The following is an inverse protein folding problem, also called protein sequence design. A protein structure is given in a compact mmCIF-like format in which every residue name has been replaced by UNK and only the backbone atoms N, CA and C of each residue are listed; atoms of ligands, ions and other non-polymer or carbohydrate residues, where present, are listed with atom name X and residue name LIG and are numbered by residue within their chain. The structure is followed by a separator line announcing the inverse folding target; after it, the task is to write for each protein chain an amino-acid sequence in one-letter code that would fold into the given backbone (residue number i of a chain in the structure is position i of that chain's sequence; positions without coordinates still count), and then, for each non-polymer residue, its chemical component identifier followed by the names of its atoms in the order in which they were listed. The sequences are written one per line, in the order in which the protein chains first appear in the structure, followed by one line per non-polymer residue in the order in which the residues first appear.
data_IF_907400116312
#
_entry.id   IF_907400116312
#
_cell.length_a   1.000
_cell.length_b   1.000
_cell.length_c   1.000
_cell.angle_alpha   90.00
_cell.angle_beta   90.00
_cell.angle_gamma   90.00
#
_symmetry.space_group_name_H-M   'P 1'
#
loop_
_entity.id
_entity.type
_entity.pdbx_description
1 polymer ?
#
# COMPACT_ATOMS: atom_id res chain seq x y z
N UNK A 1 0.03 16.58 -13.15
CA UNK A 1 0.69 16.56 -14.21
C UNK A 1 1.58 15.42 -14.46
N UNK A 2 1.40 14.38 -13.89
CA UNK A 2 2.45 13.28 -13.78
C UNK A 2 2.48 12.59 -14.69
N UNK A 3 3.61 12.35 -16.09
CA UNK A 3 3.63 11.70 -16.89
C UNK A 3 3.94 10.25 -16.30
N UNK A 4 2.96 9.28 -16.78
CA UNK A 4 2.92 8.13 -16.75
C UNK A 4 4.38 7.45 -16.70
N UNK A 5 5.12 7.97 -17.71
CA UNK A 5 6.44 7.54 -18.30
C UNK A 5 7.49 7.91 -16.98
N UNK A 6 7.10 8.73 -15.80
CA UNK A 6 8.10 9.25 -14.78
C UNK A 6 7.88 8.21 -13.14
N UNK A 7 7.09 7.12 -13.05
CA UNK A 7 6.79 6.72 -12.53
C UNK A 7 7.96 5.36 -12.19
N UNK A 8 9.14 5.74 -12.32
CA UNK A 8 10.40 4.72 -12.19
C UNK A 8 11.93 5.55 -12.18
N UNK A 9 12.50 4.90 -11.18
CA UNK A 9 13.57 5.40 -11.45
C UNK A 9 14.50 5.34 -12.23
N UNK A 10 14.21 6.42 -13.49
CA UNK A 10 14.87 6.27 -14.59
C UNK A 10 16.58 6.20 -14.77
N UNK A 11 17.07 5.77 -15.98
CA UNK A 11 18.76 6.04 -16.55
C UNK A 11 18.98 7.29 -16.12
N UNK A 12 18.25 8.58 -16.68
CA UNK A 12 18.57 9.50 -16.20
C UNK A 12 19.22 10.65 -15.49
N UNK A 13 17.94 9.81 -13.95
CA UNK A 13 17.45 10.51 -13.01
C UNK A 13 19.34 9.48 -12.33
N UNK A 14 18.88 8.92 -12.18
CA UNK A 14 20.21 7.78 -11.29
C UNK A 14 21.91 8.36 -12.14
N UNK A 15 21.92 8.69 -13.78
CA UNK A 15 22.64 9.55 -13.93
C UNK A 15 23.54 10.81 -13.48
N UNK A 16 22.28 11.62 -13.40
CA UNK A 16 22.08 13.21 -12.67
C UNK A 16 22.54 13.01 -11.15
N UNK A 17 22.07 12.32 -10.18
CA UNK A 17 22.45 11.63 -9.10
C UNK A 17 24.02 11.49 -8.49
N UNK A 18 24.64 10.97 -10.04
CA UNK A 18 25.80 10.19 -9.51
C UNK A 18 26.77 11.67 -9.76
N UNK A 19 26.81 12.26 -10.65
CA UNK A 19 26.92 13.64 -11.46
C UNK A 19 26.82 14.32 -10.16
N UNK A 20 25.66 14.68 -9.30
CA UNK A 20 25.50 15.86 -8.52
C UNK A 20 26.44 15.94 -6.92
N UNK A 21 26.56 14.30 -6.95
CA UNK A 21 27.39 13.82 -5.60
C UNK A 21 28.34 13.45 -6.09
N UNK A 22 29.20 13.65 -7.34
CA UNK A 22 30.44 13.26 -7.57
C UNK A 22 30.72 12.11 -7.27
N UNK A 23 30.11 11.13 -7.43
CA UNK A 23 30.20 9.69 -7.48
C UNK A 23 30.23 8.79 -8.75
N UNK A 24 30.67 7.76 -8.81
CA UNK A 24 30.34 6.88 -9.92
C UNK A 24 29.15 6.24 -10.24
N UNK A 25 28.38 6.39 -11.02
CA UNK A 25 27.12 5.82 -11.55
C UNK A 25 26.83 4.47 -11.05
N UNK A 26 27.48 3.69 -11.21
CA UNK A 26 27.22 2.12 -10.43
C UNK A 26 27.16 2.66 -8.90
N UNK A 27 27.62 3.23 -8.26
CA UNK A 27 27.02 3.49 -6.32
C UNK A 27 25.75 3.48 -6.42
N UNK A 28 24.90 4.74 -7.20
CA UNK A 28 23.79 5.06 -7.08
C UNK A 28 22.88 3.90 -7.83
N UNK A 29 23.15 3.08 -8.27
CA UNK A 29 22.77 1.81 -8.57
C UNK A 29 22.63 0.83 -8.19
N UNK A 30 23.79 1.11 -7.00
CA UNK A 30 23.49 -0.22 -6.04
C UNK A 30 22.64 0.19 -4.58
N UNK A 31 22.57 1.31 -4.97
CA UNK A 31 21.78 1.93 -3.74
C UNK A 31 20.08 1.49 -4.42
N UNK A 32 19.91 2.07 -5.59
CA UNK A 32 18.40 2.08 -5.97
C UNK A 32 18.03 0.17 -6.22
N UNK A 33 18.73 -0.56 -6.62
CA UNK A 33 18.43 -1.86 -6.54
C UNK A 33 18.80 -2.51 -5.17
N UNK A 34 18.85 -2.01 -4.19
CA UNK A 34 19.27 -2.75 -2.64
C UNK A 34 17.97 -2.15 -2.23
N UNK A 35 17.42 -1.01 -2.02
CA UNK A 35 16.39 -0.79 -1.16
C UNK A 35 14.82 -1.22 -2.66
N UNK A 36 13.95 -1.54 -2.00
CA UNK A 36 13.05 -2.25 -2.36
C UNK A 36 11.89 -1.03 -2.90
N UNK A 37 11.79 0.21 -2.17
CA UNK A 37 11.10 1.59 -2.35
C UNK A 37 11.53 2.09 -3.97
N UNK A 38 12.62 1.76 -4.36
CA UNK A 38 12.97 2.33 -5.51
C UNK A 38 12.36 1.72 -6.76
N UNK A 39 11.32 2.14 -7.20
CA UNK A 39 11.15 1.48 -8.79
C UNK A 39 11.77 1.47 -9.69
N UNK A 40 12.72 0.41 -9.94
CA UNK A 40 13.64 0.98 -11.17
C UNK A 40 13.17 0.44 -12.69
N UNK A 41 11.57 -0.04 -12.45
CA UNK A 41 11.10 0.02 -13.78
C UNK A 41 9.77 1.07 -13.94
N UNK A 42 8.63 1.12 -14.79
CA UNK A 42 7.60 2.07 -15.09
C UNK A 42 6.79 1.06 -14.57
N UNK A 43 5.97 1.74 -13.60
CA UNK A 43 4.51 1.02 -12.53
C UNK A 43 3.58 1.88 -13.34
N UNK A 44 2.31 0.92 -12.29
CA UNK A 44 1.28 1.70 -12.83
C UNK A 44 0.35 2.95 -12.33
N UNK A 45 -0.63 3.15 -12.32
CA UNK A 45 -1.22 4.00 -11.73
C UNK A 45 -1.29 4.49 -10.04
N UNK A 46 -2.11 3.24 -9.95
CA UNK A 46 -1.70 2.18 -8.79
C UNK A 46 -0.60 1.79 -8.34
N UNK A 47 -0.29 1.78 -7.58
CA UNK A 47 1.02 0.78 -7.64
C UNK A 47 0.05 -0.47 -5.85
N UNK A 48 -0.10 -1.25 -6.34
CA UNK A 48 -0.54 -2.57 -5.05
C UNK A 48 0.40 -3.08 -5.04
N UNK A 49 0.66 -2.95 -3.04
CA UNK A 49 1.81 -3.84 -2.57
C UNK A 49 0.69 -4.33 -1.43
N UNK A 50 1.15 -6.01 -1.69
CA UNK A 50 0.58 -6.99 -0.63
C UNK A 50 1.56 -7.19 -0.03
N UNK A 51 0.97 -6.91 1.65
CA UNK A 51 1.75 -7.29 3.04
C UNK A 51 1.54 -9.56 2.66
N UNK A 52 2.58 -9.90 2.47
CA UNK A 52 2.81 -11.91 2.79
C UNK A 52 3.01 -12.36 3.70
N UNK A 53 3.77 -11.35 4.97
CA UNK A 53 4.02 -12.37 6.07
C UNK A 53 2.92 -12.48 7.17
N UNK A 54 3.49 -13.31 7.86
CA UNK A 54 2.53 -13.71 8.94
C UNK A 54 1.44 -14.05 9.65
N UNK A 55 1.42 -12.55 9.64
CA UNK A 55 -0.11 -12.34 10.43
C UNK A 55 -0.82 -12.39 9.23
N UNK A 56 -0.51 -11.08 8.52
CA UNK A 56 -1.26 -10.68 6.91
C UNK A 56 -1.71 -12.15 6.17
N UNK A 57 -0.92 -13.29 6.09
CA UNK A 57 -1.12 -14.44 5.71
C UNK A 57 -2.08 -15.27 6.55
N UNK A 58 -1.62 -15.43 8.09
CA UNK A 58 -2.77 -16.33 8.71
C UNK A 58 -4.14 -15.49 8.59
N UNK A 59 -4.32 -13.88 8.43
CA UNK A 59 -5.74 -13.72 8.35
C UNK A 59 -6.17 -13.24 6.96
N UNK A 60 -5.76 -14.01 6.13
CA UNK A 60 -6.27 -14.16 4.27
C UNK A 60 -5.22 -13.36 3.73
N UNK A 61 -4.14 -13.17 3.44
CA UNK A 61 -3.52 -12.23 2.72
C UNK A 61 -3.58 -12.98 1.02
N UNK A 62 -3.66 -14.16 1.45
CA UNK A 62 -4.04 -14.99 -0.07
C UNK A 62 -5.19 -14.30 -0.78
N UNK A 63 -6.54 -14.38 -0.23
CA UNK A 63 -7.34 -13.83 -0.74
C UNK A 63 -7.48 -12.52 -1.29
N UNK A 64 -6.77 -11.46 -0.44
CA UNK A 64 -6.07 -10.15 -0.85
C UNK A 64 -5.72 -9.97 -2.23
N UNK A 65 -4.31 -11.12 -2.22
CA UNK A 65 -3.48 -11.38 -3.47
C UNK A 65 -4.78 -11.70 -4.52
N UNK A 66 -5.45 -12.81 -4.78
CA UNK A 66 -6.21 -13.27 -5.47
C UNK A 66 -7.22 -11.99 -6.26
N UNK A 67 -7.76 -11.22 -5.11
CA UNK A 67 -8.78 -10.18 -5.28
C UNK A 67 -8.16 -9.04 -6.30
N UNK A 68 -6.69 -8.95 -6.02
CA UNK A 68 -5.95 -8.34 -6.82
C UNK A 68 -5.35 -8.57 -8.03
N UNK A 69 -5.75 -9.96 -8.30
CA UNK A 69 -5.55 -10.55 -9.81
C UNK A 69 -6.88 -10.38 -10.40
N UNK A 70 -7.71 -10.86 -9.90
CA UNK A 70 -9.04 -11.04 -10.73
C UNK A 70 -9.81 -9.50 -11.05
N UNK A 71 -9.35 -8.58 -10.28
CA UNK A 71 -9.94 -7.48 -10.26
C UNK A 71 -9.66 -6.35 -11.00
N UNK A 72 -7.92 -6.60 -10.57
CA UNK A 72 -6.60 -5.60 -11.41
C UNK A 72 -6.33 -6.33 -13.00
N UNK A 73 -6.83 -7.69 -13.29
CA UNK A 73 -6.38 -8.46 -14.14
C UNK A 73 -4.55 -8.44 -14.35
N UNK A 74 -4.12 -9.11 -13.32
CA UNK A 74 -2.90 -9.25 -12.71
C UNK A 74 -2.59 -10.33 -13.19
N UNK A 75 -1.47 -11.37 -13.65
CA UNK A 75 -1.02 -12.44 -13.80
C UNK A 75 -0.54 -13.10 -12.31
N UNK A 76 -0.05 -12.27 -11.61
CA UNK A 76 0.68 -12.54 -10.32
C UNK A 76 1.87 -10.99 -9.77
N UNK A 77 2.29 -10.98 -8.83
CA UNK A 77 3.56 -10.17 -8.11
C UNK A 77 4.54 -10.00 -9.66
N UNK A 78 4.76 -8.89 -9.64
CA UNK A 78 5.86 -7.80 -10.64
C UNK A 78 4.95 -7.66 -12.15
N UNK A 79 3.69 -7.91 -11.93
CA UNK A 79 2.75 -7.73 -12.92
C UNK A 79 2.49 -6.24 -13.66
N UNK A 80 1.96 -5.78 -14.48
CA UNK A 80 1.36 -4.53 -14.77
C UNK A 80 0.27 -4.63 -15.56
N UNK A 81 -0.95 -4.25 -15.07
CA UNK A 81 -2.19 -4.32 -16.15
C UNK A 81 -1.87 -3.81 -17.09
N UNK A 82 -2.70 -4.68 -18.47
CA UNK A 82 -2.55 -4.03 -19.62
C UNK A 82 -3.11 -2.95 -20.15
N UNK A 83 -3.52 -2.45 -19.32
CA UNK A 83 -4.25 -0.36 -19.35
C UNK A 83 -3.53 0.60 -18.72
N UNK A 84 -2.47 -0.13 -17.73
CA UNK A 84 -1.17 0.54 -17.07
C UNK A 84 -2.24 1.32 -15.83
N UNK A 85 -3.26 0.79 -15.27
CA UNK A 85 -3.24 0.86 -13.78
C UNK A 85 -3.02 0.41 -12.95
N UNK A 86 -2.89 -0.77 -12.64
CA UNK A 86 -2.22 -1.11 -11.58
C UNK A 86 -0.82 -2.12 -11.55
N UNK A 87 0.20 -1.76 -11.03
CA UNK A 87 1.19 -2.84 -10.79
C UNK A 87 1.15 -3.68 -9.51
N UNK A 88 1.52 -4.86 -9.35
CA UNK A 88 0.88 -5.32 -7.91
C UNK A 88 2.50 -6.23 -7.53
N UNK A 89 2.90 -5.81 -6.95
CA UNK A 89 4.37 -6.25 -5.90
C UNK A 89 4.08 -7.05 -4.69
N UNK A 90 4.84 -7.99 -3.81
CA UNK A 90 4.90 -8.30 -2.98
C UNK A 90 5.58 -7.55 -1.94
N UNK A 91 5.50 -7.42 -0.51
CA UNK A 91 6.34 -6.58 0.20
C UNK A 91 6.12 -7.50 1.48
N UNK A 92 7.33 -7.00 2.10
CA UNK A 92 7.30 -7.40 3.58
C UNK A 92 6.90 -6.88 4.65
N UNK A 93 6.61 -7.08 6.06
CA UNK A 93 5.81 -6.10 6.89
C UNK A 93 5.56 -5.19 6.74
N UNK A 94 4.25 -4.31 6.64
CA UNK A 94 4.30 -2.77 6.51
C UNK A 94 3.40 -2.69 7.43
N UNK A 95 3.90 -3.42 9.01
CA UNK A 95 3.92 -2.79 10.59
C UNK A 95 1.89 -2.73 10.87
N UNK A 96 1.20 -2.78 9.97
CA UNK A 96 0.03 -3.19 10.23
C UNK A 96 -0.72 -4.30 10.91
N UNK A 97 0.05 -5.61 11.63
CA UNK A 97 -0.20 -6.48 11.66
C UNK A 97 -1.29 -6.55 12.89
N UNK A 98 -1.85 -5.98 13.49
CA UNK A 98 -2.98 -6.03 14.11
C UNK A 98 -4.27 -5.85 13.43
N UNK A 99 -4.44 -5.15 12.51
CA UNK A 99 -5.36 -4.65 11.11
C UNK A 99 -4.94 -5.49 10.21
N UNK A 100 -4.32 -6.79 9.91
CA UNK A 100 -4.30 -7.62 9.03
C UNK A 100 -5.66 -8.34 8.47
N UNK A 101 -5.70 -8.42 7.07
CA UNK A 101 -4.63 -8.14 6.54
C UNK A 101 -4.56 -6.91 5.66
N UNK A 102 -3.22 -6.25 5.11
CA UNK A 102 -2.81 -5.18 5.25
C UNK A 102 -2.19 -4.83 3.42
N UNK A 103 -2.77 -4.20 2.68
CA UNK A 103 -2.85 -3.76 1.06
C UNK A 103 -2.09 -2.47 1.64
N UNK A 104 -1.04 -1.63 1.35
CA UNK A 104 -0.66 -0.83 0.48
C UNK A 104 -1.13 -0.06 -1.22
N UNK A 105 -1.30 0.88 -1.12
CA UNK A 105 -1.69 1.50 -2.66
C UNK A 105 -1.29 2.78 -2.87
N UNK A 106 -0.14 3.07 -3.05
CA UNK A 106 0.68 4.10 -3.49
C UNK A 106 1.43 4.30 -1.97
N UNK A 107 0.81 5.22 -1.31
CA UNK A 107 0.89 5.76 0.25
C UNK A 107 0.27 5.45 1.24
N UNK A 108 -0.81 4.88 0.69
CA UNK A 108 -2.06 4.86 1.46
C UNK A 108 -2.28 3.22 2.05
N UNK A 109 -2.57 3.01 3.40
CA UNK A 109 -2.64 1.94 3.80
C UNK A 109 -4.29 1.34 3.62
N UNK A 110 -4.90 0.07 3.60
CA UNK A 110 -6.44 0.04 3.66
C UNK A 110 -5.91 -1.93 4.70
N UNK A 111 -6.82 -1.74 5.38
CA UNK A 111 -6.34 -2.49 6.69
C UNK A 111 -7.72 -3.41 7.00
N UNK A 112 -7.94 -4.11 7.39
CA UNK A 112 -8.63 -5.66 7.79
C UNK A 112 -9.44 -5.95 6.77
N UNK A 113 -8.50 -6.27 5.26
CA UNK A 113 -9.28 -6.80 4.27
C UNK A 113 -9.56 -7.85 4.45
N UNK A 114 -10.52 -8.38 2.95
CA UNK A 114 -11.34 -9.60 2.99
C UNK A 114 -10.70 -9.64 1.12
N UNK A 115 -11.55 -10.41 0.40
CA UNK A 115 -11.62 -11.02 -0.91
C UNK A 115 -12.78 -9.57 -1.40
N UNK A 116 -14.06 -9.50 -0.74
CA UNK A 116 -14.69 -8.55 -1.58
C UNK A 116 -14.48 -7.42 -1.20
N UNK A 117 -13.78 -6.90 0.17
CA UNK A 117 -13.35 -5.43 0.10
C UNK A 117 -12.54 -4.59 -0.54
N UNK A 118 -11.46 -5.59 -1.02
CA UNK A 118 -10.40 -5.20 -2.07
C UNK A 118 -10.93 -5.57 -3.62
N UNK A 119 -11.87 -5.97 -4.00
CA UNK A 119 -12.56 -6.38 -4.84
C UNK A 119 -13.37 -4.78 -5.01
N UNK A 120 -14.09 -4.65 -4.40
CA UNK A 120 -14.67 -3.25 -4.00
C UNK A 120 -13.52 -2.01 -4.01
N UNK A 121 -12.41 -2.14 -3.43
CA UNK A 121 -11.35 -1.18 -3.63
C UNK A 121 -10.59 -0.85 -5.09
N UNK A 122 -10.24 -2.06 -5.99
CA UNK A 122 -9.36 -2.05 -6.91
C UNK A 122 -11.10 -1.51 -7.71
N UNK A 123 -12.19 -2.06 -7.80
CA UNK A 123 -13.20 -1.42 -8.67
C UNK A 123 -13.61 -0.06 -8.23
N UNK A 124 -13.09 0.96 -7.38
CA UNK A 124 -13.50 2.09 -6.88
C UNK A 124 -11.97 2.79 -7.81
N UNK A 125 -10.78 2.57 -7.48
CA UNK A 125 -9.59 2.84 -7.97
C UNK A 125 -9.92 3.17 -9.75
N UNK A 126 -10.22 2.34 -10.16
CA UNK A 126 -10.55 1.99 -11.79
C UNK A 126 -11.65 3.28 -11.96
N UNK A 127 -12.71 3.03 -11.16
CA UNK A 127 -12.91 5.10 -11.55
C UNK A 127 -12.31 6.00 -11.25
N UNK A 128 -11.73 5.92 -10.67
CA UNK A 128 -10.30 7.03 -10.25
C UNK A 128 -11.13 7.45 -9.22
N UNK A 129 -11.78 6.62 -8.60
CA UNK A 129 -12.19 7.10 -7.14
C UNK A 129 -10.93 6.72 -5.84
N UNK A 130 -10.62 7.09 -4.68
CA UNK A 130 -9.72 7.19 -3.82
C UNK A 130 -10.41 6.93 -3.00
N UNK A 131 -11.14 5.42 -2.51
CA UNK A 131 -11.81 5.18 -0.78
C UNK A 131 -10.28 5.65 0.04
N UNK A 132 -11.53 5.93 1.32
CA UNK A 132 -10.65 6.74 2.71
C UNK A 132 -9.68 5.48 3.01
N UNK A 133 -8.47 6.27 3.32
CA UNK A 133 -7.44 4.97 4.08
C UNK A 133 -7.98 4.19 5.04
N UNK A 134 -7.35 3.34 6.00
CA UNK A 134 -7.45 2.71 7.00
C UNK A 134 -8.11 1.61 7.27
N UNK A 135 -8.86 1.09 8.08
CA UNK A 135 -9.63 -0.27 8.06
C UNK A 135 -10.91 0.21 7.29
N UNK A 136 -11.39 -0.99 6.78
CA UNK A 136 -12.22 -0.88 6.26
C UNK A 136 -13.66 -1.71 6.87
N UNK A 137 -13.81 -2.33 8.05
CA UNK A 137 -14.30 -2.36 9.16
C UNK A 137 -15.30 -0.57 10.13
N UNK A 138 -14.27 -0.14 9.82
CA UNK A 138 -14.07 1.07 10.16
C UNK A 138 -13.71 1.15 12.02
N UNK A 139 -12.34 0.46 12.03
CA UNK A 139 -11.68 0.52 13.37
C UNK A 139 -10.85 1.74 13.65
N UNK A 140 -10.84 1.83 14.80
CA UNK A 140 -10.44 3.47 14.86
C UNK A 140 -8.39 2.93 15.06
N UNK A 141 -7.76 3.24 13.91
CA UNK A 141 -6.13 3.02 14.32
C UNK A 141 -6.12 1.65 14.84
N UNK A 142 -5.22 1.25 15.86
CA UNK A 142 -5.47 -0.37 15.95
C UNK A 142 -6.33 -0.99 17.16
N UNK A 143 -7.27 0.16 17.56
CA UNK A 143 -7.94 -0.68 18.42
C UNK A 143 -8.89 -1.96 18.25
N UNK A 144 -9.31 -2.38 19.58
CA UNK A 144 -9.71 -3.94 19.22
C UNK A 144 -11.19 -3.52 18.58
N UNK A 145 -11.17 -4.82 17.62
CA UNK A 145 -12.47 -4.96 16.40
C UNK A 145 -13.99 -4.59 17.71
N UNK A 146 -13.66 -4.94 18.84
CA UNK A 146 -15.21 -4.31 19.69
C UNK A 146 -15.04 -3.14 20.54
N UNK A 147 -13.87 -2.29 19.38
CA UNK A 147 -14.21 -1.12 20.36
C UNK A 147 -13.28 -0.89 21.51
N UNK A 148 -12.91 0.41 22.52
CA UNK A 148 -12.02 0.34 23.78
C UNK A 148 -12.67 -0.59 25.02
N UNK A 149 -11.57 -1.30 25.20
CA UNK A 149 -11.39 -2.44 26.41
C UNK A 149 -11.10 -1.71 27.35
N UNK A 150 -10.66 -0.87 27.77
CA UNK A 150 -9.49 -0.50 28.59
C UNK A 150 -9.25 1.41 28.53
N UNK A 151 -9.28 2.33 29.61
CA UNK A 151 -9.21 3.57 29.74
C UNK A 151 -10.23 4.43 29.59
N UNK A 152 -11.70 3.43 29.53
CA UNK A 152 -12.98 3.72 29.24
C UNK A 152 -13.54 5.33 30.12
N UNK A 153 -12.81 5.46 30.88
CA UNK A 153 -12.86 6.79 32.19
C UNK A 153 -12.38 7.89 31.32
N UNK A 154 -11.44 7.87 30.27
CA UNK A 154 -10.60 8.68 29.62
C UNK A 154 -10.57 9.33 28.29
N UNK A 155 -11.49 10.28 28.20
CA UNK A 155 -11.87 10.83 27.01
C UNK A 155 -10.62 10.94 25.99
N UNK A 156 -10.97 9.83 24.73
CA UNK A 156 -10.10 9.93 23.62
C UNK A 156 -9.75 11.05 22.92
N UNK A 157 -8.81 11.94 22.81
CA UNK A 157 -8.89 12.92 21.62
C UNK A 157 -7.39 12.53 20.96
N UNK A 158 -7.75 12.97 19.70
CA UNK A 158 -6.46 12.83 18.69
C UNK A 158 -5.68 14.26 19.62
N UNK A 159 -4.32 14.53 18.74
CA UNK A 159 -3.51 15.45 19.08
C UNK A 159 -3.68 16.75 19.09
N UNK A 160 -4.55 17.10 18.18
CA UNK A 160 -5.38 18.64 18.12
C UNK A 160 -7.04 18.42 18.77
N UNK A 161 -6.86 17.53 20.06
CA UNK A 161 -7.95 17.88 20.98
C UNK A 161 -9.56 17.62 20.84
N UNK A 162 -9.65 16.84 19.37
CA UNK A 162 -10.51 16.41 18.82
C UNK A 162 -11.11 15.07 19.54
N UNK A 163 -12.24 14.57 19.66
CA UNK A 163 -12.76 13.37 19.78
C UNK A 163 -12.59 12.07 19.00
N UNK A 164 -11.77 11.05 19.55
CA UNK A 164 -12.38 10.28 18.90
C UNK A 164 -14.04 9.71 18.51
N UNK A 165 -14.91 9.17 17.76
CA UNK A 165 -15.84 9.11 17.74
C UNK A 165 -16.13 7.30 18.06
N UNK A 166 -16.55 7.55 19.24
CA UNK A 166 -16.83 6.23 19.70
C UNK A 166 -18.32 6.01 19.58
N UNK A 167 -18.01 4.72 18.28
CA UNK A 167 -19.50 4.21 18.16
C UNK A 167 -19.88 3.41 19.03
N UNK A 168 -21.29 3.84 19.38
CA UNK A 168 -22.55 2.92 20.15
C UNK A 168 -23.09 1.91 19.55
#
# INVERSE_FOLDING_TARGET
RDCLLSRGLGDVYKRQTARRLGMAPIRVYEVANFYTMFNTKPIGRYHLQVCGTTPCWLRGSDDVLRACKDAGHLKGYGDTSTDGLFTLTEVECLGGCVNAPVLQVDDDYYEDLDYESTVKLIESLKRGERPPAGSVIGRVCSAPVGGAETLLDIPMVDADGRDFPVKE
#
